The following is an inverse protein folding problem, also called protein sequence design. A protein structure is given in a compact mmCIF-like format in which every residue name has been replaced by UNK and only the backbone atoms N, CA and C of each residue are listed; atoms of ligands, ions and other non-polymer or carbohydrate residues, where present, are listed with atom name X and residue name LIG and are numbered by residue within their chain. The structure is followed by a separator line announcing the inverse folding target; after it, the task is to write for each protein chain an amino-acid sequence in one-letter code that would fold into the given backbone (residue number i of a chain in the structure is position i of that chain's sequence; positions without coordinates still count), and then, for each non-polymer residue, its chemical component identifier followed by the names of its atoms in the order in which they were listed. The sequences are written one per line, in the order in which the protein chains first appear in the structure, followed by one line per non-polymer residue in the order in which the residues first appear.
data_IF_617720455485
#
_entry.id   IF_617720455485
#
_cell.length_a   1.000
_cell.length_b   1.000
_cell.length_c   1.000
_cell.angle_alpha   90.00
_cell.angle_beta   90.00
_cell.angle_gamma   90.00
#
_symmetry.space_group_name_H-M   'P 1'
#
loop_
_entity.id
_entity.type
_entity.pdbx_description
1 polymer ?
#
# COMPACT_ATOMS: atom_id res chain seq x y z
N UNK A 1 60.60 -39.55 -75.88
CA UNK A 1 60.76 -39.00 -74.47
C UNK A 1 59.96 -37.89 -73.88
N UNK A 2 58.78 -38.12 -74.71
CA UNK A 2 57.55 -37.39 -74.32
C UNK A 2 56.35 -37.68 -73.26
N UNK A 3 56.70 -38.51 -72.94
CA UNK A 3 55.89 -39.54 -71.82
C UNK A 3 56.21 -39.29 -70.27
N UNK A 4 57.46 -38.84 -70.18
CA UNK A 4 57.61 -38.95 -68.62
C UNK A 4 57.12 -36.99 -68.39
N UNK A 5 57.34 -36.16 -68.93
CA UNK A 5 57.36 -34.67 -68.86
C UNK A 5 55.82 -34.45 -68.71
N UNK A 6 54.73 -35.16 -69.58
CA UNK A 6 53.40 -35.00 -69.36
C UNK A 6 52.82 -35.34 -67.65
N UNK A 7 53.84 -36.18 -67.14
CA UNK A 7 53.18 -36.82 -65.90
C UNK A 7 53.98 -36.09 -64.82
N UNK A 8 54.99 -35.17 -65.35
CA UNK A 8 55.49 -34.27 -64.10
C UNK A 8 54.85 -33.18 -64.44
N UNK A 9 54.35 -32.51 -65.18
CA UNK A 9 53.66 -31.48 -65.75
C UNK A 9 51.89 -31.75 -64.83
N UNK A 10 51.37 -32.61 -65.05
CA UNK A 10 50.32 -33.14 -64.17
C UNK A 10 50.34 -33.11 -62.81
N UNK A 11 51.70 -33.83 -62.09
CA UNK A 11 51.77 -33.68 -60.65
C UNK A 11 52.22 -32.28 -59.97
N UNK A 12 52.47 -31.73 -60.85
CA UNK A 12 53.28 -30.21 -60.58
C UNK A 12 51.83 -29.09 -60.71
N UNK A 13 50.80 -29.79 -61.46
CA UNK A 13 49.15 -28.85 -61.76
C UNK A 13 48.02 -29.53 -60.01
N UNK A 14 48.77 -30.63 -59.74
CA UNK A 14 48.40 -31.20 -58.46
C UNK A 14 48.51 -30.55 -57.08
N UNK A 15 50.07 -30.21 -57.03
CA UNK A 15 50.48 -29.17 -56.11
C UNK A 15 49.82 -27.66 -56.00
N UNK A 16 49.67 -27.36 -56.97
CA UNK A 16 49.05 -26.28 -56.76
C UNK A 16 47.50 -25.55 -56.35
N UNK A 17 46.78 -27.16 -56.75
CA UNK A 17 44.92 -26.72 -56.00
C UNK A 17 45.14 -26.90 -54.10
N UNK A 18 45.97 -27.63 -54.03
CA UNK A 18 46.23 -27.41 -52.24
C UNK A 18 46.91 -26.34 -51.13
N UNK A 19 46.80 -25.48 -51.90
CA UNK A 19 47.90 -24.16 -51.20
C UNK A 19 46.58 -23.19 -50.91
N UNK A 20 45.21 -23.58 -52.09
CA UNK A 20 43.65 -22.74 -51.55
C UNK A 20 43.49 -23.07 -50.41
N UNK A 21 43.20 -24.08 -49.90
CA UNK A 21 42.35 -24.81 -48.88
C UNK A 21 43.08 -24.24 -47.21
N UNK A 22 44.12 -23.91 -47.39
CA UNK A 22 44.84 -22.83 -45.96
C UNK A 22 43.68 -21.85 -45.57
N UNK A 23 44.11 -20.55 -46.61
CA UNK A 23 43.43 -19.73 -46.83
C UNK A 23 41.53 -19.74 -46.42
N UNK A 24 40.94 -20.66 -47.38
CA UNK A 24 39.40 -20.97 -46.97
C UNK A 24 39.47 -21.28 -45.80
N UNK A 25 39.95 -21.93 -45.16
CA UNK A 25 40.08 -22.59 -43.72
C UNK A 25 40.43 -21.85 -42.81
N UNK A 26 41.26 -20.98 -42.63
CA UNK A 26 41.12 -19.45 -41.97
C UNK A 26 40.00 -18.66 -42.38
N UNK A 27 39.68 -18.52 -42.91
CA UNK A 27 38.05 -17.44 -43.26
C UNK A 27 37.33 -18.27 -42.53
N UNK A 28 36.91 -19.33 -42.60
CA UNK A 28 36.05 -20.31 -42.06
C UNK A 28 36.12 -20.27 -40.44
N UNK A 29 37.28 -20.62 -40.06
CA UNK A 29 37.78 -20.02 -38.37
C UNK A 29 37.25 -18.66 -37.99
N UNK A 30 37.49 -17.49 -38.92
CA UNK A 30 37.33 -16.59 -38.22
C UNK A 30 35.64 -15.68 -38.47
N UNK A 31 35.27 -16.87 -39.43
CA UNK A 31 33.73 -16.49 -39.58
C UNK A 31 32.94 -17.32 -38.69
N UNK A 32 33.38 -18.59 -38.01
CA UNK A 32 32.91 -18.91 -36.79
C UNK A 32 32.93 -18.07 -35.50
N UNK A 33 34.08 -17.59 -35.31
CA UNK A 33 34.69 -16.86 -34.23
C UNK A 33 33.49 -15.69 -33.76
N UNK A 34 33.49 -15.37 -34.89
CA UNK A 34 32.86 -13.86 -35.51
C UNK A 34 31.45 -14.08 -35.28
N UNK A 35 30.95 -15.33 -35.27
CA UNK A 35 29.39 -15.79 -35.15
C UNK A 35 29.35 -16.29 -33.87
N UNK A 36 30.38 -17.21 -33.13
CA UNK A 36 29.98 -17.50 -31.47
C UNK A 36 30.38 -16.08 -30.92
N UNK A 37 30.81 -15.08 -30.92
CA UNK A 37 30.73 -13.63 -30.48
C UNK A 37 29.10 -13.21 -30.36
N UNK A 38 29.21 -12.99 -31.52
CA UNK A 38 27.58 -12.59 -31.75
C UNK A 38 26.55 -13.22 -31.21
N UNK A 39 26.37 -14.89 -31.24
CA UNK A 39 25.69 -15.30 -30.33
C UNK A 39 25.93 -15.03 -29.16
N UNK A 40 26.80 -14.79 -28.30
CA UNK A 40 27.14 -14.47 -26.44
C UNK A 40 26.81 -12.99 -26.17
N UNK A 41 27.08 -11.97 -27.06
CA UNK A 41 26.30 -11.01 -26.88
C UNK A 41 24.71 -10.84 -27.08
N UNK A 42 24.15 -11.95 -27.83
CA UNK A 42 22.81 -12.16 -28.31
C UNK A 42 22.30 -12.71 -26.93
N UNK A 43 22.67 -13.47 -26.38
CA UNK A 43 22.39 -14.49 -25.19
C UNK A 43 22.34 -13.37 -23.77
N UNK A 44 23.49 -12.89 -23.95
CA UNK A 44 23.67 -11.53 -22.69
C UNK A 44 22.06 -10.62 -22.72
N UNK A 45 22.33 -10.28 -24.14
CA UNK A 45 21.05 -9.00 -24.46
C UNK A 45 19.38 -9.60 -23.76
N UNK A 46 19.46 -10.73 -24.35
CA UNK A 46 18.09 -11.51 -24.35
C UNK A 46 18.40 -11.59 -22.60
N UNK A 47 18.87 -12.22 -22.04
CA UNK A 47 19.04 -11.99 -20.28
C UNK A 47 18.51 -10.82 -19.69
N UNK A 48 19.39 -9.90 -20.17
CA UNK A 48 19.00 -8.43 -19.57
C UNK A 48 17.80 -8.27 -20.13
N UNK A 49 16.84 -8.38 -20.97
CA UNK A 49 15.60 -7.90 -21.43
C UNK A 49 14.72 -8.82 -20.86
N UNK A 50 14.65 -10.08 -20.41
CA UNK A 50 13.98 -10.97 -19.99
C UNK A 50 14.08 -10.52 -18.50
N UNK A 51 15.52 -9.72 -17.88
CA UNK A 51 15.52 -9.48 -16.08
C UNK A 51 14.52 -8.11 -16.33
N UNK A 52 14.77 -7.11 -17.20
CA UNK A 52 14.09 -6.01 -17.30
C UNK A 52 12.64 -5.91 -17.25
N UNK A 53 11.82 -7.07 -18.28
CA UNK A 53 10.68 -7.59 -18.17
C UNK A 53 10.09 -7.73 -16.76
N UNK A 54 10.71 -8.66 -16.15
CA UNK A 54 10.26 -8.79 -14.92
C UNK A 54 10.07 -8.34 -13.71
N UNK A 55 10.92 -7.12 -14.06
CA UNK A 55 10.94 -6.15 -12.79
C UNK A 55 10.28 -5.27 -12.98
N UNK A 56 9.97 -4.96 -14.54
CA UNK A 56 8.71 -4.21 -14.90
C UNK A 56 6.91 -5.13 -14.79
N UNK A 57 6.76 -6.09 -14.82
CA UNK A 57 5.85 -6.60 -13.87
C UNK A 57 5.79 -6.83 -12.81
N UNK A 58 7.08 -7.28 -12.05
CA UNK A 58 7.14 -6.98 -10.35
C UNK A 58 6.26 -6.26 -10.25
N UNK A 59 6.86 -4.83 -10.44
CA UNK A 59 6.47 -3.00 -10.55
C UNK A 59 4.81 -3.03 -10.59
N UNK A 60 4.13 -3.35 -11.76
CA UNK A 60 2.89 -3.19 -11.96
C UNK A 60 2.25 -4.44 -11.15
N UNK A 61 2.51 -5.45 -10.83
CA UNK A 61 1.83 -6.52 -10.12
C UNK A 61 1.18 -6.07 -8.97
N UNK A 62 2.16 -4.89 -8.25
CA UNK A 62 1.43 -4.42 -7.41
C UNK A 62 1.15 -3.21 -7.44
N UNK A 63 0.19 -3.25 -7.93
CA UNK A 63 -0.92 -1.94 -8.09
C UNK A 63 -1.29 -1.68 -6.35
N UNK A 64 -0.64 -1.16 -5.66
CA UNK A 64 -1.17 -0.68 -4.56
C UNK A 64 -2.02 0.19 -4.85
N UNK A 65 -3.50 -0.13 -4.86
CA UNK A 65 -4.62 0.85 -4.70
C UNK A 65 -4.97 1.22 -3.49
N UNK A 66 -4.21 2.23 -3.35
CA UNK A 66 -5.05 3.20 -2.48
C UNK A 66 -6.36 3.28 -1.76
N UNK A 67 -6.83 2.63 -1.58
CA UNK A 67 -8.42 3.01 -0.79
C UNK A 67 -8.92 3.67 -0.14
N UNK A 68 -8.98 4.74 -0.81
CA UNK A 68 -9.24 6.38 -0.02
C UNK A 68 -10.58 6.01 0.47
N UNK A 69 -10.64 5.91 2.04
CA UNK A 69 -11.66 5.88 2.94
C UNK A 69 -12.06 7.50 3.38
N UNK A 70 -13.08 7.66 2.66
CA UNK A 70 -14.02 8.72 2.98
C UNK A 70 -15.30 8.70 3.94
N UNK A 71 -15.49 9.42 4.48
CA UNK A 71 -16.94 9.87 5.31
C UNK A 71 -18.22 9.89 4.31
N UNK A 72 -19.20 9.39 4.47
CA UNK A 72 -20.44 9.73 3.31
C UNK A 72 -20.29 11.44 4.00
N UNK A 73 -21.13 11.72 2.42
CA UNK A 73 -21.73 13.57 2.31
C UNK A 73 -22.59 13.90 3.85
N UNK A 74 -23.00 12.65 4.07
CA UNK A 74 -24.27 12.82 5.32
C UNK A 74 -23.81 13.16 6.37
N UNK A 75 -22.57 12.06 6.31
CA UNK A 75 -21.68 12.26 7.98
C UNK A 75 -20.37 13.13 7.86
N UNK A 76 -19.80 13.57 7.00
CA UNK A 76 -18.86 14.06 6.92
C UNK A 76 -19.10 15.53 7.24
N UNK A 77 -18.11 16.44 7.97
CA UNK A 77 -18.40 17.34 8.65
C UNK A 77 -18.38 17.83 10.66
N UNK A 78 -18.93 18.71 10.56
CA UNK A 78 -19.40 19.09 12.35
C UNK A 78 -20.38 18.95 12.53
N UNK A 79 -20.34 17.96 14.01
CA UNK A 79 -21.18 17.87 14.83
C UNK A 79 -21.76 18.56 16.15
N UNK A 80 -22.38 18.47 16.63
CA UNK A 80 -23.19 19.13 17.96
C UNK A 80 -23.26 17.90 19.27
N UNK A 81 -22.34 17.67 20.00
CA UNK A 81 -21.86 16.16 20.22
C UNK A 81 -22.57 16.43 22.10
N UNK A 82 -23.73 16.16 22.38
CA UNK A 82 -24.07 15.81 23.81
C UNK A 82 -23.58 14.17 24.41
N UNK A 83 -23.19 13.87 25.23
CA UNK A 83 -22.34 13.24 25.79
C UNK A 83 -23.55 12.98 27.49
N UNK A 84 -23.43 11.97 27.91
CA UNK A 84 -24.66 11.97 29.46
C UNK A 84 -24.02 10.80 29.73
N UNK A 85 -23.52 10.76 30.85
CA UNK A 85 -22.84 9.49 31.61
C UNK A 85 -23.96 8.73 32.05
N UNK A 86 -24.24 7.39 32.22
CA UNK A 86 -25.63 6.26 32.06
C UNK A 86 -25.24 5.29 33.10
N UNK A 87 -23.97 5.17 33.04
CA UNK A 87 -23.01 3.79 33.91
C UNK A 87 -21.60 4.22 34.43
N UNK A 88 -21.33 4.07 35.46
CA UNK A 88 -20.36 4.17 36.01
C UNK A 88 -19.89 3.24 37.12
N UNK A 89 -18.69 2.86 37.39
CA UNK A 89 -17.77 2.44 38.42
C UNK A 89 -16.86 3.20 38.50
N UNK A 90 -16.62 4.48 37.99
CA UNK A 90 -15.14 5.03 37.98
C UNK A 90 -15.33 6.06 38.85
N UNK A 91 -14.22 6.82 39.74
CA UNK A 91 -13.80 7.77 40.57
C UNK A 91 -14.49 9.21 39.95
N UNK A 92 -13.94 9.10 38.03
CA UNK A 92 -13.65 10.41 37.96
C UNK A 92 -15.08 10.58 36.49
N UNK A 93 -16.46 9.71 37.30
CA UNK A 93 -17.20 9.68 36.23
C UNK A 93 -18.74 9.59 36.93
N UNK A 94 -19.35 11.01 37.53
CA UNK A 94 -20.67 10.29 38.07
C UNK A 94 -21.82 10.18 37.13
N UNK A 95 -23.07 9.31 37.57
CA UNK A 95 -23.99 9.13 36.59
C UNK A 95 -24.71 10.29 36.83
N UNK A 96 -25.33 10.65 34.68
CA UNK A 96 -26.06 11.89 34.95
C UNK A 96 -24.73 12.80 34.72
N UNK A 97 -23.15 12.94 34.66
CA UNK A 97 -22.79 13.71 33.98
C UNK A 97 -22.88 14.28 32.47
N UNK A 98 -22.94 15.39 32.31
CA UNK A 98 -23.48 15.95 30.77
C UNK A 98 -21.91 16.62 30.15
N UNK A 99 -21.57 16.46 29.23
CA UNK A 99 -20.62 16.85 28.23
C UNK A 99 -21.12 17.45 27.18
N UNK A 100 -20.99 18.66 26.63
CA UNK A 100 -21.46 18.99 24.96
C UNK A 100 -19.84 19.16 24.48
N UNK A 101 -19.61 18.88 23.57
CA UNK A 101 -18.15 18.81 22.70
C UNK A 101 -18.74 18.95 21.28
N UNK A 102 -17.65 19.72 20.38
CA UNK A 102 -17.86 19.72 18.89
C UNK A 102 -17.61 18.59 18.56
N UNK A 103 -17.84 17.88 17.85
CA UNK A 103 -17.49 16.66 16.98
C UNK A 103 -17.11 16.77 15.37
N UNK A 104 -16.19 16.94 14.97
CA UNK A 104 -15.71 17.03 13.64
C UNK A 104 -15.12 15.22 12.87
N UNK A 105 -16.36 14.80 11.99
CA UNK A 105 -15.61 13.71 11.32
C UNK A 105 -15.30 14.23 9.59
N UNK A 106 -13.57 13.82 9.90
CA UNK A 106 -12.75 14.35 9.06
C UNK A 106 -12.32 13.06 8.50
N UNK A 107 -11.27 13.05 6.98
CA UNK A 107 -10.85 11.75 6.66
C UNK A 107 -9.77 12.23 6.06
N UNK A 108 -8.75 11.63 6.66
CA UNK A 108 -7.25 11.43 5.88
C UNK A 108 -7.22 10.56 4.50
N UNK A 109 -6.62 10.17 3.49
CA UNK A 109 -6.56 9.92 2.61
C UNK A 109 -6.53 8.37 2.90
N UNK A 110 -6.56 7.93 4.15
CA UNK A 110 -6.49 6.69 4.21
C UNK A 110 -7.06 5.86 5.49
N UNK A 111 -7.71 7.03 6.11
CA UNK A 111 -7.92 6.88 7.02
C UNK A 111 -9.18 8.12 7.64
N UNK A 112 -10.30 7.18 7.75
CA UNK A 112 -11.71 8.21 8.77
C UNK A 112 -11.57 8.30 10.15
N UNK A 113 -11.20 9.72 10.62
CA UNK A 113 -11.26 10.03 11.94
C UNK A 113 -12.20 10.84 12.25
N UNK A 114 -12.09 11.00 13.94
CA UNK A 114 -13.54 12.16 14.88
C UNK A 114 -12.78 12.65 15.60
N UNK A 115 -12.63 13.58 15.35
CA UNK A 115 -12.08 14.62 16.43
C UNK A 115 -13.09 15.73 17.42
N UNK A 116 -12.58 15.66 18.56
CA UNK A 116 -13.53 16.41 19.44
C UNK A 116 -12.85 17.42 20.23
N UNK A 117 -13.65 18.75 19.69
CA UNK A 117 -13.21 19.86 20.36
C UNK A 117 -13.99 20.66 21.16
N UNK A 118 -13.44 21.42 22.06
CA UNK A 118 -14.21 21.69 23.11
C UNK A 118 -13.44 23.28 23.13
N UNK A 119 -14.03 24.47 23.10
CA UNK A 119 -13.51 26.00 23.39
C UNK A 119 -12.39 26.03 22.97
N UNK A 120 -12.70 25.54 21.00
CA UNK A 120 -11.50 25.62 20.14
C UNK A 120 -10.01 24.92 20.01
N UNK A 121 -10.24 24.30 21.23
CA UNK A 121 -8.74 23.22 21.34
C UNK A 121 -9.11 21.81 21.07
N UNK A 122 -8.70 21.01 20.69
CA UNK A 122 -8.44 19.91 20.18
C UNK A 122 -8.13 18.97 21.25
N UNK A 123 -9.24 18.39 21.93
CA UNK A 123 -9.12 17.34 23.08
C UNK A 123 -9.24 15.99 22.63
N UNK A 124 -9.36 15.18 21.63
CA UNK A 124 -9.13 14.30 20.88
C UNK A 124 -9.26 13.40 19.84
N UNK A 125 -8.35 12.94 18.89
CA UNK A 125 -9.11 12.14 17.95
C UNK A 125 -9.16 10.87 17.97
N UNK A 126 -10.56 10.32 17.25
CA UNK A 126 -10.31 8.88 17.09
C UNK A 126 -10.38 8.59 15.45
N UNK A 127 -10.03 7.28 16.22
CA UNK A 127 -10.01 6.22 14.59
C UNK A 127 -11.25 5.73 14.45
N UNK A 128 -11.69 5.92 13.15
CA UNK A 128 -12.99 5.49 12.74
C UNK A 128 -12.65 4.61 11.82
N UNK A 129 -14.36 3.66 11.84
CA UNK A 129 -14.67 2.69 10.38
C UNK A 129 -16.23 2.70 10.69
N UNK A 130 -16.33 2.75 9.55
CA UNK A 130 -17.60 2.85 8.59
C UNK A 130 -18.56 1.64 8.39
N UNK A 131 -19.37 0.60 8.79
CA UNK A 131 -19.56 -0.33 8.02
C UNK A 131 -21.17 -0.92 8.44
N UNK A 132 -21.90 -1.22 7.35
CA UNK A 132 -23.20 -1.59 8.11
C UNK A 132 -23.85 -0.67 8.63
N UNK A 133 -23.71 0.47 8.40
CA UNK A 133 -24.50 1.86 8.65
C UNK A 133 -24.21 2.35 9.91
N UNK A 134 -23.15 1.68 10.49
CA UNK A 134 -22.76 2.05 12.05
C UNK A 134 -21.03 2.63 11.97
N UNK A 135 -20.99 3.07 12.72
CA UNK A 135 -19.49 4.20 12.77
C UNK A 135 -19.54 4.11 14.22
N UNK A 136 -17.90 3.21 14.18
CA UNK A 136 -17.21 2.67 14.80
C UNK A 136 -15.55 3.44 14.93
N UNK A 137 -15.83 4.12 16.84
CA UNK A 137 -15.02 4.84 16.83
C UNK A 137 -13.66 4.55 17.97
N UNK A 138 -12.49 4.66 17.71
CA UNK A 138 -11.47 4.41 18.91
C UNK A 138 -10.29 5.14 19.21
N UNK A 139 -10.52 4.99 20.76
CA UNK A 139 -9.15 5.92 20.94
C UNK A 139 -8.30 4.98 22.11
N UNK A 140 -7.07 5.23 22.01
CA UNK A 140 -6.39 4.44 22.98
C UNK A 140 -5.25 4.90 23.63
N UNK A 141 -4.92 4.98 24.45
CA UNK A 141 -3.45 6.00 25.08
C UNK A 141 -2.54 5.46 24.65
N UNK A 142 -1.30 6.08 24.43
CA UNK A 142 -0.37 5.54 23.91
C UNK A 142 0.33 4.96 25.16
N UNK A 143 1.21 4.21 25.09
CA UNK A 143 2.25 3.37 25.98
C UNK A 143 3.00 3.98 26.96
N UNK A 144 3.50 5.56 26.91
CA UNK A 144 3.77 6.37 27.89
C UNK A 144 2.82 6.82 28.98
N UNK A 145 1.94 6.94 28.48
CA UNK A 145 0.74 7.17 29.25
C UNK A 145 0.79 7.14 30.48
N UNK A 146 0.78 7.70 31.57
CA UNK A 146 0.97 6.67 33.29
C UNK A 146 -1.04 6.18 33.39
N UNK A 147 -1.93 6.74 32.43
CA UNK A 147 -2.89 5.61 32.89
C UNK A 147 -3.58 5.54 31.32
N UNK A 148 -3.95 4.37 31.15
CA UNK A 148 -4.20 3.67 30.16
C UNK A 148 -5.86 3.60 29.78
N UNK A 149 -6.24 4.26 29.18
CA UNK A 149 -7.68 4.13 29.00
C UNK A 149 -7.96 3.74 27.17
N UNK A 150 -8.65 3.16 27.35
CA UNK A 150 -9.49 2.86 25.66
C UNK A 150 -10.60 3.29 25.88
N UNK A 151 -11.28 4.25 24.93
CA UNK A 151 -12.18 4.49 24.54
C UNK A 151 -13.14 4.35 23.01
N UNK A 152 -14.23 3.69 23.53
CA UNK A 152 -14.84 2.98 22.04
C UNK A 152 -15.94 3.91 21.79
N UNK A 153 -16.61 4.47 20.48
CA UNK A 153 -17.67 4.84 20.50
C UNK A 153 -18.43 3.90 19.12
N UNK A 154 -19.85 3.97 19.47
CA UNK A 154 -20.52 2.90 18.61
C UNK A 154 -22.16 3.74 18.12
N UNK A 155 -21.59 4.56 17.27
CA UNK A 155 -23.13 5.43 16.48
C UNK A 155 -23.83 4.37 15.64
N UNK A 156 -25.29 3.68 15.80
CA UNK A 156 -25.75 2.94 15.15
C UNK A 156 -26.95 3.43 15.04
N UNK A 157 -28.15 4.44 15.32
CA UNK A 157 -29.06 5.32 15.02
C UNK A 157 -28.32 6.27 14.40
N UNK A 158 -28.29 6.82 12.91
CA UNK A 158 -28.18 7.56 11.90
C UNK A 158 -28.95 8.10 10.77
N UNK A 159 -29.48 9.45 11.36
CA UNK A 159 -30.34 9.64 10.21
C UNK A 159 -29.55 11.31 9.83
N UNK A 160 -29.85 11.97 8.62
CA UNK A 160 -29.21 13.01 8.20
C UNK A 160 -28.69 14.22 9.30
N UNK A 161 -29.82 14.57 9.71
CA UNK A 161 -29.45 15.33 11.27
C UNK A 161 -29.41 15.51 12.43
N UNK A 162 -28.79 14.00 12.60
CA UNK A 162 -28.83 13.59 13.88
C UNK A 162 -28.58 11.89 13.91
N UNK A 163 -27.60 11.99 15.00
CA UNK A 163 -26.52 10.66 15.00
C UNK A 163 -26.69 10.27 16.62
N UNK A 164 -27.22 9.04 16.75
CA UNK A 164 -27.21 8.76 18.45
C UNK A 164 -26.53 6.97 18.21
N UNK A 165 -25.85 6.89 20.00
CA UNK A 165 -25.13 5.40 20.15
C UNK A 165 -24.91 5.73 21.50
N UNK A 166 -23.77 5.05 21.69
CA UNK A 166 -23.19 4.72 23.06
C UNK A 166 -21.17 5.01 23.06
N UNK A 167 -20.97 5.42 24.16
CA UNK A 167 -19.48 5.50 24.60
C UNK A 167 -19.13 4.89 25.74
N UNK A 168 -18.39 4.38 25.41
CA UNK A 168 -17.54 3.40 26.56
C UNK A 168 -16.13 3.64 26.75
N UNK A 169 -15.91 3.94 28.28
CA UNK A 169 -14.80 4.25 28.64
C UNK A 169 -13.64 2.96 29.39
N UNK A 170 -12.81 2.32 29.32
CA UNK A 170 -12.57 1.24 29.98
C UNK A 170 -10.89 1.82 30.36
N UNK A 171 -10.92 1.78 31.84
CA UNK A 171 -9.43 2.11 32.30
C UNK A 171 -8.83 0.74 32.94
N UNK A 172 -7.33 0.85 32.84
CA UNK A 172 -6.46 -0.44 33.16
C UNK A 172 -6.94 -0.39 34.77
N UNK A 173 -7.65 0.28 35.73
CA UNK A 173 -7.58 -0.19 36.79
C UNK A 173 -9.43 -0.85 36.70
N UNK A 174 -9.45 -1.52 36.08
CA UNK A 174 -11.20 -2.33 36.05
C UNK A 174 -12.11 -0.95 35.76
N UNK A 175 -12.04 -0.12 36.10
CA UNK A 175 -13.19 1.13 35.62
C UNK A 175 -13.63 1.40 34.59
N UNK A 176 -14.77 1.42 34.43
CA UNK A 176 -15.94 0.92 33.33
C UNK A 176 -16.86 1.93 33.39
N UNK A 177 -17.38 3.37 32.45
CA UNK A 177 -18.06 3.79 32.62
C UNK A 177 -18.55 3.88 30.66
N UNK A 178 -20.22 3.81 30.97
CA UNK A 178 -21.24 4.05 29.74
C UNK A 178 -21.47 5.72 29.58
N UNK A 179 -21.55 5.74 28.47
CA UNK A 179 -22.46 7.34 28.19
C UNK A 179 -23.02 6.60 26.65
N UNK A 180 -24.33 7.38 27.22
CA UNK A 180 -25.24 8.22 25.85
C UNK A 180 -24.81 8.93 24.90
N UNK A 181 -24.62 8.73 23.77
CA UNK A 181 -23.67 9.94 22.71
C UNK A 181 -25.50 10.39 22.17
N UNK A 182 -25.62 11.63 21.91
CA UNK A 182 -26.33 12.34 20.97
C UNK A 182 -25.52 13.37 19.65
N UNK A 183 -25.42 13.26 18.67
CA UNK A 183 -24.81 14.11 17.66
C UNK A 183 -25.89 14.83 16.95
N UNK A 184 -25.94 16.15 17.09
CA UNK A 184 -27.10 17.19 16.30
C UNK A 184 -26.13 17.53 14.99
N UNK A 185 -26.92 17.78 13.85
CA UNK A 185 -25.61 18.19 12.80
C UNK A 185 -25.85 20.06 12.94
N UNK A 186 -24.77 20.63 12.99
CA UNK A 186 -24.41 21.92 13.39
C UNK A 186 -24.77 22.56 11.78
N UNK A 187 -25.94 23.27 11.92
CA UNK A 187 -26.27 24.27 11.11
C UNK A 187 -25.75 25.19 11.18
N UNK A 188 -25.08 25.75 10.02
CA UNK A 188 -24.64 26.61 9.69
C UNK A 188 -25.78 27.91 9.18
#
# INVERSE_FOLDING_TARGET
MLKNTFFLLFAASFLLISCDYKEKEKNLTEREKQLLEKEKTFAKKESEYQSLLKMRDSIFSKKDSVRIALWPEEISGTWNGKVICTESNCSDYAVGDQRTDIWEFDSDSIHLSAKIINNNNLVRIYSGKFENNEIKLNFRTDSTSQKKVEMNVLLNDISDNKMKGTRTIIADNGCTARFSVELVRSTK
#
